data_IF_041490929327
#
_entry.id   IF_041490929327
#
_cell.length_a   1.000
_cell.length_b   1.000
_cell.length_c   1.000
_cell.angle_alpha   90.00
_cell.angle_beta   90.00
_cell.angle_gamma   90.00
#
_symmetry.space_group_name_H-M   'P 1'
#
loop_
_entity.id
_entity.type
_entity.pdbx_description
1 polymer ?
#
# COMPACT_ATOMS: atom_id res chain seq x y z
N UNK A 1 7.21 -4.59 20.63
CA UNK A 1 6.82 -3.94 19.42
C UNK A 1 6.12 -4.36 18.94
N UNK A 2 6.11 -5.61 18.39
CA UNK A 2 5.01 -6.14 17.51
C UNK A 2 3.85 -6.85 17.48
N UNK A 3 3.26 -5.76 19.17
CA UNK A 3 1.91 -5.60 19.77
C UNK A 3 1.32 -4.11 19.12
N UNK A 4 2.63 -3.43 18.92
CA UNK A 4 1.86 -1.59 18.81
C UNK A 4 1.41 -1.37 17.17
N UNK A 5 1.92 -2.24 16.36
CA UNK A 5 1.64 -1.90 14.50
C UNK A 5 0.27 -3.10 14.66
N UNK A 6 -0.65 -2.24 14.80
CA UNK A 6 -2.24 -2.87 14.56
C UNK A 6 -2.63 -2.63 13.30
N UNK A 7 -2.34 -1.67 12.63
CA UNK A 7 -2.78 -1.00 11.31
C UNK A 7 -2.66 0.34 11.48
N UNK A 8 -2.94 1.29 10.39
CA UNK A 8 -3.13 2.80 10.63
C UNK A 8 -4.27 2.98 11.42
N UNK A 9 -4.12 4.08 11.83
CA UNK A 9 -5.30 4.91 12.57
C UNK A 9 -6.67 5.28 11.75
N UNK A 10 -7.78 4.55 12.17
CA UNK A 10 -8.89 4.57 11.68
C UNK A 10 -9.32 6.12 11.08
N UNK A 11 -8.91 7.30 11.91
CA UNK A 11 -9.17 8.52 11.55
C UNK A 11 -8.33 9.22 10.61
N UNK A 12 -7.05 8.52 10.60
CA UNK A 12 -6.10 8.83 9.32
C UNK A 12 -6.49 8.54 7.80
N UNK A 13 -7.08 7.18 7.89
CA UNK A 13 -8.06 6.61 6.90
C UNK A 13 -9.08 7.22 6.70
N UNK A 14 -10.18 7.80 7.29
CA UNK A 14 -11.34 8.04 7.07
C UNK A 14 -11.06 9.52 6.49
N UNK A 15 -9.85 10.11 6.98
CA UNK A 15 -9.59 11.86 6.83
C UNK A 15 -9.14 11.93 5.26
N UNK A 16 -7.96 10.77 5.08
CA UNK A 16 -7.76 10.62 3.31
C UNK A 16 -8.96 10.03 2.63
N UNK A 17 -10.03 9.01 2.74
CA UNK A 17 -10.97 8.59 2.13
C UNK A 17 -11.78 9.98 1.83
N UNK A 18 -12.15 11.10 2.88
CA UNK A 18 -12.63 12.33 3.16
C UNK A 18 -11.73 13.24 1.60
N UNK A 19 -10.69 13.32 1.65
CA UNK A 19 -9.61 14.36 0.89
C UNK A 19 -9.82 13.35 -0.76
N UNK A 20 -9.51 12.12 -0.73
CA UNK A 20 -10.23 11.32 -2.15
C UNK A 20 -11.56 11.80 -2.68
N UNK A 21 -12.53 11.91 -1.91
CA UNK A 21 -13.81 11.83 -2.02
C UNK A 21 -13.80 13.73 -2.91
N UNK A 22 -13.46 14.48 -2.62
CA UNK A 22 -13.36 15.70 -2.82
C UNK A 22 -12.43 15.38 -4.22
N UNK A 23 -11.81 14.72 -4.65
CA UNK A 23 -11.01 14.83 -5.81
C UNK A 23 -9.89 15.33 -5.71
N UNK A 24 -9.44 15.26 -4.73
CA UNK A 24 -7.63 15.57 -4.10
C UNK A 24 -7.22 14.28 -4.32
N UNK A 25 -6.00 14.23 -4.94
CA UNK A 25 -5.13 13.17 -4.84
C UNK A 25 -4.28 13.25 -4.34
N UNK A 26 -4.31 12.83 -3.14
CA UNK A 26 -2.94 12.47 -1.67
C UNK A 26 -2.21 11.18 -1.71
N UNK A 27 -1.41 10.87 -2.25
CA UNK A 27 -0.70 10.05 -1.99
C UNK A 27 -0.45 9.58 -0.30
N UNK A 28 -0.88 8.26 -0.30
CA UNK A 28 -0.78 7.57 1.22
C UNK A 28 0.93 7.21 1.18
N UNK A 29 1.26 7.32 2.05
CA UNK A 29 3.25 6.73 2.59
C UNK A 29 3.57 6.54 3.77
N UNK A 30 3.75 5.28 4.54
CA UNK A 30 3.68 4.77 5.70
C UNK A 30 5.64 4.66 5.66
N UNK A 31 5.61 4.66 7.40
CA UNK A 31 6.98 4.69 7.83
C UNK A 31 6.87 4.63 9.11
N UNK A 32 8.07 3.42 9.72
CA UNK A 32 8.06 2.65 11.11
C UNK A 32 8.26 4.25 12.28
N UNK A 33 8.44 4.89 11.73
CA UNK A 33 8.84 6.10 13.26
C UNK A 33 10.01 5.87 14.35
N UNK A 34 10.97 5.01 13.28
CA UNK A 34 12.45 4.79 13.83
C UNK A 34 13.20 5.45 14.91
N UNK A 35 13.08 4.97 15.87
CA UNK A 35 13.54 5.20 16.97
C UNK A 35 14.63 4.24 17.60
N UNK A 36 15.32 4.47 17.92
CA UNK A 36 16.43 3.24 18.87
C UNK A 36 16.38 3.98 20.04
N UNK A 37 16.00 3.55 21.50
CA UNK A 37 15.94 3.83 22.55
C UNK A 37 16.77 3.01 23.52
N UNK A 38 18.24 3.73 23.59
CA UNK A 38 18.92 3.23 24.73
C UNK A 38 18.05 2.62 26.32
N UNK A 39 18.09 1.70 26.74
CA UNK A 39 17.17 1.49 27.86
C UNK A 39 18.16 0.58 29.03
N UNK A 40 18.62 1.04 30.33
CA UNK A 40 19.59 0.75 31.04
C UNK A 40 18.73 0.08 32.31
N UNK A 41 18.65 -0.81 32.71
CA UNK A 41 18.19 -1.48 34.32
C UNK A 41 19.02 -2.11 35.23
N UNK A 42 20.05 -1.41 35.88
CA UNK A 42 21.15 -1.52 36.68
C UNK A 42 22.53 -1.64 35.64
N UNK A 43 22.91 -3.08 35.69
CA UNK A 43 24.02 -3.67 34.83
C UNK A 43 24.12 -3.78 33.16
N UNK A 44 21.85 -3.86 33.45
CA UNK A 44 21.66 -4.90 31.93
C UNK A 44 21.76 -2.81 30.97
N UNK A 45 22.27 -3.47 29.77
CA UNK A 45 22.20 -2.04 28.82
C UNK A 45 21.60 -3.17 27.10
N UNK A 46 20.24 -2.47 26.96
CA UNK A 46 19.96 -2.77 25.85
C UNK A 46 18.89 -1.78 24.86
N UNK A 47 18.97 -1.51 23.69
CA UNK A 47 18.37 -0.79 22.96
C UNK A 47 17.20 -1.28 22.46
N UNK A 48 16.13 -0.76 23.33
CA UNK A 48 14.93 -0.86 22.34
C UNK A 48 14.24 -0.56 21.70
N UNK A 49 13.74 -1.39 20.70
CA UNK A 49 13.17 -1.57 18.79
C UNK A 49 14.42 -0.64 18.66
N UNK A 50 15.34 -1.53 18.28
CA UNK A 50 16.31 -1.44 17.35
C UNK A 50 16.23 -0.62 15.71
N UNK A 51 17.02 -0.01 15.08
CA UNK A 51 16.79 0.04 13.52
C UNK A 51 15.80 -0.38 12.87
N UNK A 52 17.47 -2.18 13.02
CA UNK A 52 16.75 -3.21 11.99
C UNK A 52 15.45 -3.66 11.99
N UNK A 53 14.76 -4.02 13.44
CA UNK A 53 13.48 -3.89 13.90
C UNK A 53 12.16 -3.11 12.78
N UNK A 54 12.67 -2.00 13.05
CA UNK A 54 11.61 -0.44 12.06
C UNK A 54 11.71 -0.90 10.78
N UNK A 55 13.40 -1.21 9.87
CA UNK A 55 13.14 -1.23 8.81
C UNK A 55 12.33 -2.53 8.71
N UNK A 56 12.42 -3.10 8.96
CA UNK A 56 11.33 -4.51 8.64
C UNK A 56 9.92 -4.23 8.87
N UNK A 57 9.49 -3.34 9.58
CA UNK A 57 8.30 -3.48 10.26
C UNK A 57 7.41 -2.76 8.73
N UNK A 58 7.07 -1.09 8.92
CA UNK A 58 6.40 -0.49 7.73
C UNK A 58 6.86 -0.06 7.03
N UNK A 59 6.97 -0.22 5.58
CA UNK A 59 7.51 0.64 4.26
C UNK A 59 6.81 1.25 3.62
N UNK A 60 7.64 2.15 2.60
CA UNK A 60 6.57 2.57 1.49
C UNK A 60 7.79 1.93 0.30
N UNK A 61 6.82 1.19 -0.59
CA UNK A 61 7.09 0.36 -1.75
C UNK A 61 6.67 1.31 -2.90
N UNK A 62 8.03 1.24 -3.56
CA UNK A 62 7.62 2.25 -4.56
C UNK A 62 7.87 1.08 -5.94
N UNK A 63 7.04 1.65 -6.82
CA UNK A 63 7.05 1.23 -8.30
C UNK A 63 8.22 1.93 -9.65
N UNK A 64 8.89 1.92 -9.50
CA UNK A 64 9.91 2.86 -10.93
C UNK A 64 9.81 2.01 -12.15
N UNK A 65 9.61 2.57 -13.16
CA UNK A 65 9.38 2.07 -14.47
C UNK A 65 10.78 1.17 -15.38
N UNK A 66 11.47 1.31 -14.60
CA UNK A 66 13.47 0.75 -14.48
C UNK A 66 14.25 0.69 -13.79
N UNK A 67 14.94 -0.14 -13.12
CA UNK A 67 15.59 -0.57 -12.21
C UNK A 67 16.53 0.71 -11.88
N UNK A 68 17.30 1.20 -10.67
CA UNK A 68 17.69 1.64 -10.10
C UNK A 68 19.55 1.64 -10.99
N UNK A 69 20.21 2.52 -10.86
CA UNK A 69 21.27 2.40 -11.48
C UNK A 69 22.26 2.86 -10.83
N UNK A 70 22.22 3.50 -9.66
CA UNK A 70 23.16 4.10 -8.75
C UNK A 70 23.82 5.38 -9.35
N UNK A 71 23.57 6.17 -10.41
CA UNK A 71 23.52 7.45 -10.66
C UNK A 71 22.66 7.96 -9.83
N UNK A 72 22.88 9.56 -9.19
CA UNK A 72 22.25 9.82 -8.24
C UNK A 72 21.33 10.75 -8.81
N UNK A 73 21.68 11.57 -9.56
CA UNK A 73 20.05 12.34 -10.59
C UNK A 73 18.70 11.28 -11.45
N UNK A 74 19.91 10.51 -11.74
CA UNK A 74 18.76 9.38 -11.80
C UNK A 74 17.84 8.77 -11.17
N UNK A 75 18.60 8.15 -10.32
CA UNK A 75 17.60 7.48 -9.37
C UNK A 75 16.86 8.23 -8.31
N UNK A 76 17.49 9.67 -8.29
CA UNK A 76 16.72 10.58 -7.28
C UNK A 76 15.29 10.65 -8.13
N UNK A 77 15.62 11.14 -9.47
CA UNK A 77 14.32 11.93 -10.56
C UNK A 77 13.22 10.18 -10.14
N UNK A 78 13.36 9.17 -10.52
CA UNK A 78 12.50 7.83 -10.38
C UNK A 78 11.59 7.83 -9.13
N UNK A 79 12.51 8.22 -8.10
CA UNK A 79 12.22 7.85 -6.79
C UNK A 79 11.35 8.74 -6.55
N UNK A 80 11.77 10.44 -6.69
CA UNK A 80 10.59 11.25 -6.42
C UNK A 80 9.65 11.38 -7.26
N UNK A 81 9.80 11.10 -8.66
CA UNK A 81 8.47 10.71 -9.77
C UNK A 81 7.59 9.63 -9.13
N UNK A 82 7.82 8.93 -8.39
CA UNK A 82 7.26 7.25 -8.47
C UNK A 82 6.43 8.19 -6.82
N UNK A 83 7.14 8.58 -5.97
CA UNK A 83 6.19 9.48 -4.68
C UNK A 83 5.69 10.43 -5.06
N UNK A 84 5.44 11.26 -5.86
CA UNK A 84 4.32 12.54 -6.33
C UNK A 84 3.19 12.20 -7.18
N UNK A 85 3.46 10.85 -7.98
CA UNK A 85 2.04 10.07 -8.51
C UNK A 85 1.68 9.16 -7.99
N UNK A 86 2.33 8.32 -7.07
CA UNK A 86 1.53 7.77 -6.49
C UNK A 86 1.59 6.56 -6.52
N UNK A 87 2.59 6.26 -7.33
CA UNK A 87 2.84 4.88 -7.71
C UNK A 87 3.68 3.82 -6.83
N UNK A 88 2.89 3.91 -5.94
CA UNK A 88 3.27 2.77 -4.27
C UNK A 88 1.99 2.12 -3.72
N UNK A 89 2.72 1.85 -2.60
CA UNK A 89 2.24 1.26 -1.68
C UNK A 89 3.05 0.85 -0.21
N UNK A 90 1.91 0.91 0.99
CA UNK A 90 2.59 0.41 2.33
C UNK A 90 2.22 -0.61 2.64
N UNK A 91 3.43 -1.29 3.18
CA UNK A 91 3.40 -2.94 3.20
C UNK A 91 4.12 -2.74 4.85
N UNK A 92 3.40 -3.82 5.31
CA UNK A 92 3.69 -4.40 6.62
C UNK A 92 4.53 -5.79 6.60
N UNK A 93 6.05 -5.39 6.34
CA UNK A 93 7.20 -6.62 5.79
C UNK A 93 7.46 -7.76 7.22
N UNK A 94 7.11 -7.04 8.20
CA UNK A 94 7.51 -7.65 9.80
C UNK A 94 6.58 -8.83 9.92
N UNK A 95 5.39 -9.47 9.27
CA UNK A 95 5.05 -10.50 9.45
C UNK A 95 5.20 -11.81 7.79
N UNK A 96 4.95 -11.09 6.49
CA UNK A 96 5.55 -11.48 5.93
C UNK A 96 5.94 -10.44 4.77
N UNK A 97 7.21 -11.17 3.72
CA UNK A 97 7.39 -9.85 2.71
C UNK A 97 6.05 -9.30 1.62
N UNK A 98 6.18 -8.10 1.86
CA UNK A 98 4.75 -7.43 0.61
C UNK A 98 5.55 -7.33 -0.61
N UNK A 99 6.84 -8.01 -1.01
CA UNK A 99 7.65 -7.70 -2.55
C UNK A 99 6.45 -8.67 -2.98
N UNK A 100 6.26 -8.38 -4.57
CA UNK A 100 5.39 -9.12 -5.30
C UNK A 100 3.94 -8.40 -5.53
N UNK A 101 3.73 -7.83 -5.26
CA UNK A 101 1.99 -7.30 -4.92
C UNK A 101 2.22 -5.89 -5.59
N UNK A 102 1.22 -6.23 -6.84
CA UNK A 102 0.27 -5.72 -7.67
C UNK A 102 -1.07 -5.83 -7.80
N UNK A 103 -1.44 -3.57 -8.22
CA UNK A 103 -2.52 -3.49 -8.37
C UNK A 103 -2.09 -3.02 -9.46
N UNK A 104 -3.36 -3.61 -10.60
CA UNK A 104 -3.60 -2.49 -12.15
C UNK A 104 -4.66 -2.38 -12.23
N UNK A 105 -4.91 -1.68 -13.66
CA UNK A 105 -6.35 -1.53 -14.11
C UNK A 105 -6.49 -2.04 -15.61
N UNK A 106 -6.76 -2.06 -16.20
CA UNK A 106 -6.77 -2.59 -17.82
C UNK A 106 -8.22 -1.80 -18.32
N UNK A 107 -8.00 -1.45 -18.87
CA UNK A 107 -9.32 -0.70 -20.09
C UNK A 107 -9.09 -1.21 -21.61
N UNK A 108 -9.84 -1.10 -22.33
CA UNK A 108 -9.72 -0.80 -23.94
C UNK A 108 -8.37 -1.33 -24.51
N UNK A 109 -7.93 0.04 -24.61
CA UNK A 109 -6.81 0.37 -25.12
C UNK A 109 -5.82 0.81 -24.18
N UNK A 110 -6.14 0.72 -22.77
CA UNK A 110 -4.65 1.94 -21.64
C UNK A 110 -4.74 0.80 -20.49
N UNK A 111 -3.98 1.10 -20.13
CA UNK A 111 -3.22 0.33 -18.49
C UNK A 111 -2.66 1.30 -17.37
N UNK A 112 -3.40 0.48 -16.48
CA UNK A 112 -3.11 1.59 -14.97
C UNK A 112 -2.49 1.21 -13.60
N UNK A 113 -1.65 1.69 -13.36
CA UNK A 113 -1.36 1.38 -11.90
C UNK A 113 -1.62 2.25 -10.65
N UNK A 114 -1.76 1.86 -9.55
CA UNK A 114 -1.45 2.71 -8.55
C UNK A 114 -0.83 4.02 -8.65
N UNK A 115 -1.70 5.47 -8.31
CA UNK A 115 -1.63 6.65 -8.64
C UNK A 115 -2.27 7.13 -10.04
N UNK A 116 -2.22 6.29 -11.18
CA UNK A 116 -3.19 6.56 -12.62
C UNK A 116 -4.34 6.68 -12.17
N UNK A 117 -4.81 7.67 -13.57
CA UNK A 117 -6.17 7.47 -13.87
C UNK A 117 -6.39 6.52 -15.09
N UNK A 118 -7.86 5.81 -15.27
CA UNK A 118 -8.09 5.23 -16.46
C UNK A 118 -9.51 5.30 -16.76
N UNK A 119 -9.84 5.59 -18.33
CA UNK A 119 -11.35 5.55 -18.60
C UNK A 119 -12.50 4.27 -18.29
N UNK A 120 -13.29 4.31 -17.86
CA UNK A 120 -14.64 3.98 -17.74
C UNK A 120 -15.18 3.20 -19.06
N UNK A 121 -15.24 4.03 -19.94
CA UNK A 121 -15.88 3.94 -21.08
C UNK A 121 -15.93 2.54 -21.62
N UNK A 122 -15.47 1.84 -21.88
CA UNK A 122 -15.60 0.16 -22.32
C UNK A 122 -15.09 -0.83 -21.38
N UNK A 123 -15.09 -0.03 -19.90
CA UNK A 123 -14.80 -1.05 -18.69
C UNK A 123 -13.82 -1.31 -18.58
N UNK A 124 -13.40 -1.69 -16.99
CA UNK A 124 -12.38 -1.83 -16.68
C UNK A 124 -11.79 -2.90 -15.66
N UNK A 125 -11.29 -3.50 -16.13
CA UNK A 125 -10.47 -4.72 -15.33
C UNK A 125 -9.46 -4.40 -14.08
N UNK A 126 -9.99 -4.60 -13.05
CA UNK A 126 -8.74 -4.22 -11.65
C UNK A 126 -8.04 -5.15 -11.38
N UNK A 127 -7.14 -5.75 -11.19
CA UNK A 127 -5.82 -7.36 -11.48
C UNK A 127 -5.00 -6.36 -9.71
N UNK A 128 -5.29 -7.61 -9.34
CA UNK A 128 -4.78 -7.75 -7.87
C UNK A 128 -3.99 -8.79 -7.63
N UNK A 129 -2.64 -8.91 -7.40
CA UNK A 129 -1.42 -10.19 -7.62
C UNK A 129 -0.80 -9.82 -6.15
N UNK A 130 -1.41 -10.99 -5.51
CA UNK A 130 -0.87 -10.78 -3.51
C UNK A 130 0.31 -11.70 -3.35
N UNK A 131 1.03 -11.62 -2.49
CA UNK A 131 2.45 -12.18 -2.05
C UNK A 131 2.52 -13.48 -1.56
N UNK A 132 1.14 -13.97 -1.33
CA UNK A 132 0.46 -14.81 -0.59
C UNK A 132 -1.25 -15.05 -0.46
N UNK A 133 -1.35 -16.44 -0.37
CA UNK A 133 -2.88 -16.27 -0.03
C UNK A 133 -4.00 -16.07 1.00
N UNK A 134 -4.32 -14.46 1.42
CA UNK A 134 -4.92 -14.39 2.37
C UNK A 134 -6.11 -13.09 1.84
N UNK A 135 -6.45 -12.67 2.93
CA UNK A 135 -7.78 -11.56 2.89
C UNK A 135 -7.37 -10.38 2.14
N UNK A 136 -8.04 -10.48 1.21
CA UNK A 136 -8.27 -9.02 -0.08
C UNK A 136 -9.21 -8.22 -0.33
N UNK A 137 -9.30 -6.79 0.15
CA UNK A 137 -10.48 -5.67 -0.10
C UNK A 137 -10.50 -5.05 -0.84
N UNK A 138 -11.58 -4.73 -1.85
CA UNK A 138 -11.39 -3.78 -2.94
C UNK A 138 -12.37 -3.13 -2.32
N UNK A 139 -11.59 -1.67 -2.43
CA UNK A 139 -12.29 -0.10 -1.68
C UNK A 139 -12.54 0.53 -2.61
N UNK A 140 -13.69 0.81 -2.75
CA UNK A 140 -14.14 2.07 -3.69
C UNK A 140 -14.69 3.25 -2.88
N UNK A 141 -14.57 4.75 -3.30
CA UNK A 141 -14.87 6.00 -2.81
C UNK A 141 -14.60 5.74 -1.14
N UNK A 142 -14.06 4.66 -0.34
CA UNK A 142 -13.56 4.76 1.09
C UNK A 142 -14.48 3.43 1.35
N UNK A 143 -15.43 2.98 0.71
CA UNK A 143 -16.48 1.55 1.29
C UNK A 143 -15.63 0.51 0.51
N UNK A 144 -15.96 -0.66 1.28
CA UNK A 144 -15.49 -1.72 1.21
C UNK A 144 -16.47 -2.74 -0.36
N UNK A 145 -16.02 -2.47 -1.61
CA UNK A 145 -17.57 -3.14 -2.69
C UNK A 145 -17.15 -4.60 -2.78
N UNK A 146 -15.91 -4.96 -2.08
CA UNK A 146 -15.56 -6.91 -2.90
C UNK A 146 -14.62 -6.62 -1.39
N UNK A 147 -14.51 -8.14 -1.01
CA UNK A 147 -13.67 -9.01 -0.35
C UNK A 147 -13.32 -10.40 -1.01
N UNK A 148 -12.53 -10.97 -0.98
CA UNK A 148 -11.96 -12.12 -1.25
C UNK A 148 -11.09 -12.45 -0.06
N UNK A 149 -11.28 -14.38 -0.13
CA UNK A 149 -10.69 -14.83 0.98
C UNK A 149 -9.75 -15.94 0.14
N UNK A 150 -8.31 -16.22 1.36
CA UNK A 150 -7.66 -17.44 0.06
C UNK A 150 -7.54 -17.49 -1.10
N UNK A 151 -7.17 -16.40 -1.29
CA UNK A 151 -7.11 -15.56 -2.86
C UNK A 151 -5.22 -14.79 -2.56
N UNK A 152 -4.38 -15.16 -3.86
CA UNK A 152 -3.13 -14.80 -4.18
C UNK A 152 -3.43 -13.83 -5.94
N UNK A 153 -4.93 -14.00 -6.26
CA UNK A 153 -5.14 -13.33 -7.24
C UNK A 153 -6.45 -13.18 -7.37
N UNK A 154 -6.86 -11.82 -7.82
CA UNK A 154 -8.06 -11.33 -7.11
C UNK A 154 -8.18 -10.16 -9.06
N UNK A 155 -9.44 -10.70 -9.59
CA UNK A 155 -10.41 -10.23 -10.57
C UNK A 155 -11.85 -8.92 -10.24
N UNK A 156 -11.54 -8.01 -10.58
CA UNK A 156 -12.82 -7.49 -10.69
C UNK A 156 -13.29 -6.49 -11.75
N UNK A 157 -14.25 -6.49 -12.52
CA UNK A 157 -15.00 -5.58 -13.55
C UNK A 157 -15.69 -4.81 -13.36
N UNK A 158 -15.12 -3.91 -13.79
CA UNK A 158 -16.28 -2.21 -13.59
C UNK A 158 -16.40 -1.61 -14.66
N UNK A 159 -17.60 -0.72 -14.64
CA UNK A 159 -17.50 0.42 -15.90
C UNK A 159 -18.00 1.80 -15.05
N UNK A 160 -18.54 1.88 -13.48
CA UNK A 160 -18.24 2.59 -12.54
C UNK A 160 -17.24 3.45 -12.75
N UNK A 161 -17.02 4.83 -12.69
CA UNK A 161 -16.37 6.05 -12.18
C UNK A 161 -15.66 5.68 -10.58
N UNK A 162 -14.80 6.23 -10.16
CA UNK A 162 -14.50 6.20 -8.49
C UNK A 162 -13.32 6.14 -8.31
N UNK A 163 -12.48 6.13 -7.07
CA UNK A 163 -11.23 5.77 -6.42
C UNK A 163 -11.07 4.75 -6.20
N UNK A 164 -10.59 3.85 -6.60
CA UNK A 164 -10.19 1.86 -6.02
C UNK A 164 -8.93 2.03 -5.64
N UNK A 165 -9.12 1.53 -4.24
CA UNK A 165 -7.83 0.98 -3.51
C UNK A 165 -7.67 -0.18 -2.93
N UNK A 166 -6.64 -0.91 -2.54
CA UNK A 166 -6.56 -2.32 -2.32
C UNK A 166 -6.35 -2.56 -0.70
N UNK A 167 -7.03 -3.21 0.14
CA UNK A 167 -6.36 -3.63 1.65
C UNK A 167 -6.13 -4.81 1.66
N UNK A 168 -4.98 -5.19 2.09
CA UNK A 168 -4.89 -6.90 2.33
C UNK A 168 -4.22 -6.58 3.92
N UNK A 169 -4.83 -8.19 4.50
CA UNK A 169 -5.20 -8.37 5.49
C UNK A 169 -4.48 -9.72 5.73
N UNK A 170 -3.69 -9.74 6.84
CA UNK A 170 -2.88 -10.79 7.30
C UNK A 170 -3.28 -11.79 8.80
N UNK A 171 -3.16 -12.86 8.74
CA UNK A 171 -3.28 -13.14 10.52
C UNK A 171 -1.89 -13.06 11.00
N UNK A 172 -1.30 -12.62 11.72
CA UNK A 172 -0.35 -12.25 12.60
C UNK A 172 -0.67 -12.22 14.28
N UNK A 173 0.51 -12.81 15.16
CA UNK A 173 -0.07 -13.31 16.39
C UNK A 173 -1.76 -13.15 17.18
N UNK A 174 -2.08 -14.16 16.25
CA UNK A 174 -3.58 -14.47 16.62
C UNK A 174 -4.36 -12.98 16.87
N UNK A 175 -4.27 -12.28 15.50
CA UNK A 175 -4.77 -10.86 15.05
C UNK A 175 -4.85 -10.92 13.50
N UNK A 176 -6.04 -10.73 12.95
CA UNK A 176 -5.79 -10.07 11.61
C UNK A 176 -5.52 -8.69 11.23
N UNK A 177 -4.56 -8.12 10.66
CA UNK A 177 -3.59 -7.21 10.76
C UNK A 177 -3.66 -6.86 8.86
N UNK A 178 -3.61 -5.28 9.19
CA UNK A 178 -3.48 -4.46 7.54
C UNK A 178 -1.89 -4.75 7.45
N UNK A 179 -1.78 -6.04 6.36
CA UNK A 179 -0.74 -5.79 6.13
C UNK A 179 0.33 -5.22 4.63
N UNK A 180 -0.91 -4.93 3.62
CA UNK A 180 -1.01 -4.17 2.78
C UNK A 180 -1.70 -2.46 2.38
N UNK A 181 -1.66 -2.34 1.92
CA UNK A 181 -2.61 -0.01 1.27
C UNK A 181 -2.02 -0.32 0.04
N UNK A 182 -2.77 0.02 -0.32
CA UNK A 182 -1.99 0.41 -1.89
C UNK A 182 -2.92 1.95 -2.43
N UNK A 183 -1.88 2.82 -2.82
CA UNK A 183 -2.42 3.88 -3.54
C UNK A 183 -3.64 3.97 -4.25
N UNK A 184 -4.18 4.81 -4.66
CA UNK A 184 -5.65 4.33 -5.74
C UNK A 184 -5.77 4.23 -7.18
N UNK A 185 -6.19 3.39 -8.02
CA UNK A 185 -6.29 3.79 -9.35
C UNK A 185 -7.68 4.71 -9.53
N UNK A 186 -7.36 5.57 -10.12
CA UNK A 186 -8.67 6.08 -10.21
C UNK A 186 -9.27 6.28 -11.91
N UNK A 187 -10.82 5.87 -11.53
CA UNK A 187 -11.28 5.44 -12.67
C UNK A 187 -12.61 6.56 -13.14
N UNK A 188 -12.08 7.13 -14.40
CA UNK A 188 -13.05 8.11 -14.53
C UNK A 188 -13.92 8.17 -15.72
N UNK A 189 -14.88 8.72 -15.70
CA UNK A 189 -16.02 8.49 -17.10
C UNK A 189 -15.90 8.59 -18.38
#
# INVERSE_FOLDING_TARGET
PERVAHGPFPETVQKWNELLSKGQRVVAIGGSDAHAFPASMGLIRRTLFPYEFHFKAVNTHLLVPEPLNGELNHDRSLILQALRQGHAFIGYDLPAPTRGFRFKAHGFESAAIMGDEISAENGVTLQIRLPQRVECRLIKDGEVIKTWTQRDHCTYITTESGVYRVEVMIPFRGKNRTWIISNPIYVRA
#
